data_IF_621308978363
#
_entry.id   IF_621308978363
#
_cell.length_a   1.000
_cell.length_b   1.000
_cell.length_c   1.000
_cell.angle_alpha   90.00
_cell.angle_beta   90.00
_cell.angle_gamma   90.00
#
_symmetry.space_group_name_H-M   'P 1'
#
loop_
_entity.id
_entity.type
_entity.pdbx_description
1 polymer ?
#
# COMPACT_ATOMS: atom_id res chain seq x y z
N UNK A 1 8.66 -0.74 5.39
CA UNK A 1 9.31 -0.57 3.69
C UNK A 1 9.95 0.93 3.95
N UNK A 2 10.99 0.87 3.56
CA UNK A 2 11.87 2.10 3.42
C UNK A 2 11.37 3.07 2.44
N UNK A 3 11.61 4.42 2.47
CA UNK A 3 11.10 5.46 1.40
C UNK A 3 11.96 5.40 -0.06
N UNK A 4 11.20 5.57 -0.89
CA UNK A 4 11.96 4.93 -2.47
C UNK A 4 11.28 5.26 -3.56
N UNK A 5 11.89 4.64 -4.26
CA UNK A 5 10.94 4.47 -6.00
C UNK A 5 11.19 2.56 -6.33
N UNK A 6 9.87 2.41 -6.20
CA UNK A 6 9.75 0.86 -6.29
C UNK A 6 9.09 0.60 -7.56
N UNK A 7 9.59 -0.26 -9.00
CA UNK A 7 8.85 -0.66 -9.77
C UNK A 7 7.43 -1.92 -9.18
N UNK A 8 6.30 -1.74 -9.90
CA UNK A 8 6.00 -2.31 -9.34
C UNK A 8 5.13 -3.39 -10.44
N UNK A 9 4.90 -5.35 -10.04
CA UNK A 9 4.61 -6.14 -11.08
C UNK A 9 3.49 -6.98 -10.62
N UNK A 10 2.91 -7.80 -11.50
CA UNK A 10 1.55 -8.35 -10.92
C UNK A 10 2.03 -9.66 -10.65
N UNK A 11 1.86 -9.94 -9.80
CA UNK A 11 1.87 -11.43 -8.99
C UNK A 11 0.39 -12.42 -8.68
N UNK A 12 0.63 -13.40 -9.26
CA UNK A 12 -0.59 -14.31 -9.03
C UNK A 12 -0.42 -15.78 -8.32
N UNK A 13 -1.14 -15.86 -7.48
CA UNK A 13 -0.93 -17.37 -6.53
C UNK A 13 -2.45 -17.87 -6.72
N UNK A 14 -2.71 -19.27 -6.94
CA UNK A 14 -3.70 -19.99 -6.61
C UNK A 14 -4.59 -19.66 -5.20
N UNK A 15 -3.65 -19.70 -4.51
CA UNK A 15 -4.28 -19.20 -3.07
C UNK A 15 -4.87 -18.01 -2.89
N UNK A 16 -3.97 -16.76 -3.07
CA UNK A 16 -4.66 -15.43 -2.54
C UNK A 16 -5.43 -14.54 -4.05
N UNK A 17 -4.73 -15.06 -5.55
CA UNK A 17 -5.06 -14.64 -6.49
C UNK A 17 -4.05 -13.31 -7.02
N UNK A 18 -4.67 -12.71 -7.14
CA UNK A 18 -3.75 -11.18 -7.84
C UNK A 18 -3.67 -10.65 -7.08
N UNK A 19 -1.75 -9.90 -6.83
CA UNK A 19 -1.22 -8.78 -6.25
C UNK A 19 -0.73 -8.01 -7.15
N UNK A 20 0.01 -7.21 -6.09
CA UNK A 20 0.90 -6.48 -7.08
C UNK A 20 2.03 -6.32 -5.96
N UNK A 21 3.41 -7.01 -6.84
CA UNK A 21 4.27 -6.91 -6.10
C UNK A 21 4.82 -5.36 -5.97
N UNK A 22 5.82 -5.08 -4.75
CA UNK A 22 6.21 -3.78 -4.80
C UNK A 22 8.14 -3.72 -4.52
N UNK A 23 8.86 -3.67 -5.32
CA UNK A 23 10.04 -4.43 -5.45
C UNK A 23 10.14 -5.73 -4.78
N UNK A 24 11.88 -5.89 -3.92
CA UNK A 24 11.00 -7.59 -3.46
C UNK A 24 10.81 -7.60 -2.03
N UNK A 25 10.78 -6.80 -1.43
CA UNK A 25 10.07 -6.66 -0.03
C UNK A 25 8.45 -6.34 0.06
N UNK A 26 8.14 -5.78 -0.49
CA UNK A 26 6.37 -4.87 -0.62
C UNK A 26 5.56 -5.72 -0.78
N UNK A 27 4.45 -5.10 -0.84
CA UNK A 27 2.83 -5.80 -1.85
C UNK A 27 1.67 -5.03 -1.69
N UNK A 28 0.96 -5.15 -2.23
CA UNK A 28 -0.37 -4.30 -2.50
C UNK A 28 -1.64 -5.47 -2.57
N UNK A 29 -2.51 -5.59 -1.53
CA UNK A 29 -2.90 -6.90 -2.22
C UNK A 29 -4.55 -6.30 -1.55
N UNK A 30 -5.77 -6.61 -1.76
CA UNK A 30 -6.97 -6.70 -1.14
C UNK A 30 -6.68 -7.25 0.34
N UNK A 31 -7.74 -6.43 1.15
CA UNK A 31 -7.72 -6.25 3.07
C UNK A 31 -8.00 -8.09 3.14
N UNK A 32 -7.29 -9.06 4.39
CA UNK A 32 -8.10 -10.13 4.15
C UNK A 32 -9.23 -10.09 5.18
N UNK A 33 -9.80 -9.04 5.59
CA UNK A 33 -10.80 -9.43 6.71
C UNK A 33 -10.33 -9.48 8.41
N UNK A 34 -10.44 -10.37 8.43
CA UNK A 34 -9.87 -11.16 10.35
C UNK A 34 -8.69 -11.58 9.82
N UNK A 35 -7.65 -11.67 9.20
CA UNK A 35 -6.66 -12.35 9.16
C UNK A 35 -5.94 -11.34 10.06
N UNK A 36 -4.37 -11.78 10.58
CA UNK A 36 -3.17 -11.10 10.62
C UNK A 36 -2.79 -10.31 9.51
N UNK A 37 -2.44 -8.81 9.86
CA UNK A 37 -1.64 -8.15 8.63
C UNK A 37 -0.28 -8.78 8.49
N UNK A 38 -0.31 -8.79 7.11
CA UNK A 38 1.16 -9.00 6.33
C UNK A 38 2.19 -7.89 7.08
N UNK A 39 3.72 -8.47 7.29
CA UNK A 39 4.78 -7.18 6.63
C UNK A 39 4.66 -6.62 5.59
N UNK A 40 5.19 -5.35 5.51
CA UNK A 40 5.63 -4.72 4.08
C UNK A 40 4.07 -4.72 3.00
N UNK A 41 2.59 -5.46 3.88
CA UNK A 41 1.83 -5.08 2.78
C UNK A 41 1.25 -3.64 2.85
N UNK A 42 0.77 -3.09 1.24
CA UNK A 42 -0.04 -2.02 1.56
C UNK A 42 -1.18 -2.35 1.01
N UNK A 43 -2.60 -1.68 1.93
CA UNK A 43 -4.19 -1.69 1.52
C UNK A 43 -4.47 -1.10 1.29
N UNK A 44 -4.65 -0.71 -0.20
CA UNK A 44 -5.58 0.46 -0.66
C UNK A 44 -7.31 0.40 0.07
N UNK A 45 -7.43 1.75 0.35
CA UNK A 45 -8.96 2.47 0.68
C UNK A 45 -9.27 3.63 -0.08
N UNK A 46 -10.59 3.32 0.04
CA UNK A 46 -11.31 4.40 -0.72
C UNK A 46 -11.37 5.46 0.41
N UNK A 47 -11.34 5.49 1.85
CA UNK A 47 -12.13 5.94 2.77
C UNK A 47 -12.04 5.63 3.89
N UNK A 48 -12.16 6.47 5.27
CA UNK A 48 -12.00 5.35 6.55
C UNK A 48 -13.34 6.15 7.42
N UNK A 49 -13.79 5.73 8.22
CA UNK A 49 -14.65 5.67 8.89
C UNK A 49 -14.30 6.98 10.27
N UNK A 50 -15.04 7.65 10.24
CA UNK A 50 -14.61 8.86 12.03
C UNK A 50 -13.81 8.51 12.96
N UNK A 51 -14.01 6.83 12.99
CA UNK A 51 -13.31 6.28 13.85
C UNK A 51 -11.80 5.18 13.43
N UNK A 52 -11.74 5.91 11.98
CA UNK A 52 -10.51 4.68 11.53
C UNK A 52 -10.76 3.76 10.93
N UNK A 53 -11.59 3.61 10.82
CA UNK A 53 -12.13 1.87 10.05
C UNK A 53 -11.78 2.19 8.64
N UNK A 54 -10.81 1.16 8.23
CA UNK A 54 -10.67 1.84 6.55
C UNK A 54 -12.16 0.69 6.03
N UNK A 55 -12.45 1.39 4.71
CA UNK A 55 -13.79 1.24 4.23
C UNK A 55 -13.48 1.00 2.87
N UNK A 56 -13.79 -0.30 2.26
CA UNK A 56 -13.94 -0.86 0.53
C UNK A 56 -12.74 -1.06 0.15
N UNK A 57 -11.71 -1.64 1.19
CA UNK A 57 -10.70 -1.85 0.83
C UNK A 57 -10.43 -3.12 -0.69
N UNK A 58 -11.12 -4.16 -1.10
CA UNK A 58 -11.44 -4.83 -1.89
C UNK A 58 -11.69 -4.20 -3.01
N UNK A 59 -12.53 -2.59 -3.27
CA UNK A 59 -13.18 -1.84 -4.25
C UNK A 59 -11.81 -1.26 -4.62
N UNK A 60 -11.20 -0.84 -3.68
CA UNK A 60 -10.12 0.31 -3.76
C UNK A 60 -8.75 -0.60 -4.67
N UNK A 61 -8.83 -1.69 -4.14
CA UNK A 61 -7.13 -2.89 -4.89
C UNK A 61 -8.14 -3.10 -6.17
N UNK A 62 -9.43 -3.57 -6.60
CA UNK A 62 -9.45 -3.96 -7.90
C UNK A 62 -9.54 -2.76 -8.87
N UNK A 63 -10.43 -1.25 -8.51
CA UNK A 63 -9.77 0.02 -9.16
C UNK A 63 -8.03 0.11 -9.33
N UNK A 64 -7.46 -0.22 -8.59
CA UNK A 64 -5.91 0.15 -8.56
C UNK A 64 -5.63 -1.24 -9.70
N UNK A 65 -6.08 -2.51 -9.70
CA UNK A 65 -5.66 -3.14 -10.76
C UNK A 65 -5.96 -2.77 -12.02
N UNK A 66 -7.01 -2.73 -12.04
CA UNK A 66 -8.00 -1.70 -13.37
C UNK A 66 -7.32 -0.84 -13.99
N UNK A 67 -6.48 0.01 -13.25
CA UNK A 67 -5.35 0.98 -13.59
C UNK A 67 -4.54 0.78 -13.93
N UNK A 68 -3.66 -0.47 -13.22
CA UNK A 68 -2.46 -0.87 -13.63
C UNK A 68 -2.43 -2.06 -14.92
N UNK A 69 -3.03 -2.68 -15.36
CA UNK A 69 -3.95 -3.55 -16.04
C UNK A 69 -3.35 -2.81 -17.29
N UNK A 70 -4.61 -1.67 -17.52
CA UNK A 70 -4.01 -0.90 -18.97
C UNK A 70 -2.29 -0.30 -19.02
N UNK A 71 -1.88 -0.21 -17.94
CA UNK A 71 -0.68 0.78 -18.56
C UNK A 71 0.48 -0.95 -18.73
N UNK A 72 0.14 -1.75 -17.90
CA UNK A 72 1.05 -2.94 -18.41
C UNK A 72 1.03 -3.23 -19.83
N UNK A 73 -0.61 -3.80 -20.04
CA UNK A 73 -0.72 -4.25 -21.43
C UNK A 73 -0.25 -3.04 -22.57
N UNK A 74 0.36 -2.27 -22.54
CA UNK A 74 0.99 -1.03 -23.40
C UNK A 74 2.53 -1.13 -23.09
N UNK A 75 2.95 -2.38 -22.41
CA UNK A 75 4.25 -2.50 -21.79
C UNK A 75 4.90 -1.47 -21.20
N UNK A 76 4.27 -0.54 -20.28
CA UNK A 76 4.57 0.85 -19.44
C UNK A 76 5.53 0.02 -18.45
N UNK A 77 6.53 0.61 -17.66
CA UNK A 77 7.05 0.58 -16.47
C UNK A 77 6.23 1.20 -15.44
N UNK A 78 5.58 0.76 -14.24
CA UNK A 78 4.36 1.53 -13.66
C UNK A 78 5.59 1.40 -11.78
N UNK A 79 5.68 2.74 -11.59
CA UNK A 79 6.76 2.95 -10.24
C UNK A 79 6.28 3.21 -9.20
N UNK A 80 5.83 3.07 -8.04
CA UNK A 80 5.29 3.07 -6.80
C UNK A 80 6.60 4.15 -6.01
N UNK A 81 6.24 5.76 -5.58
CA UNK A 81 6.60 6.43 -4.67
C UNK A 81 6.34 6.24 -3.07
N UNK A 82 7.10 6.00 -2.52
CA UNK A 82 7.03 6.20 -1.01
C UNK A 82 7.67 7.26 -0.39
N UNK A 83 6.95 8.06 0.01
CA UNK A 83 7.18 9.38 1.16
C UNK A 83 7.11 9.14 2.80
N UNK A 84 7.70 9.51 3.50
CA UNK A 84 6.95 9.72 4.56
C UNK A 84 6.58 11.40 4.79
N UNK A 85 5.38 11.50 4.69
CA UNK A 85 5.39 12.53 5.51
C UNK A 85 5.16 12.74 6.81
N UNK A 86 5.39 13.82 7.43
CA UNK A 86 5.25 14.46 8.59
C UNK A 86 4.22 14.54 9.14
N UNK A 87 3.50 13.65 9.94
CA UNK A 87 1.82 13.95 10.56
C UNK A 87 1.56 15.65 10.72
N UNK A 88 0.91 16.37 10.14
CA UNK A 88 0.94 17.88 10.47
C UNK A 88 0.04 17.84 11.56
N UNK A 89 0.16 17.35 12.67
CA UNK A 89 -0.78 17.33 14.02
C UNK A 89 0.61 17.32 14.91
N UNK A 90 2.00 16.53 14.61
CA UNK A 90 2.77 16.37 15.71
C UNK A 90 2.64 17.29 16.55
N UNK A 91 2.71 17.21 17.70
CA UNK A 91 2.64 18.29 18.76
C UNK A 91 4.29 17.60 19.02
N UNK A 92 4.85 19.16 18.84
CA UNK A 92 6.26 18.81 19.71
C UNK A 92 7.01 18.21 20.79
N UNK A 93 5.93 18.22 21.75
CA UNK A 93 5.54 17.56 23.03
C UNK A 93 5.86 15.71 22.82
N UNK A 94 5.43 15.67 21.60
CA UNK A 94 5.52 14.41 21.32
C UNK A 94 7.08 13.42 20.40
N UNK A 95 8.17 14.57 20.22
CA UNK A 95 9.29 14.41 20.13
C UNK A 95 10.34 13.69 21.09
N UNK A 96 10.29 12.60 21.59
CA UNK A 96 11.57 11.75 22.39
C UNK A 96 12.49 12.59 21.97
N UNK A 97 13.08 13.37 22.98
CA UNK A 97 14.42 13.94 23.08
C UNK A 97 15.51 13.15 22.64
N UNK A 98 16.04 12.56 22.25
CA UNK A 98 17.09 11.83 22.29
C UNK A 98 17.91 12.71 22.84
N UNK A 99 18.84 12.61 24.04
CA UNK A 99 19.86 12.96 25.13
C UNK A 99 20.81 12.25 24.30
N UNK A 100 21.66 13.38 23.42
CA UNK A 100 23.20 12.87 23.46
C UNK A 100 23.82 12.86 24.17
#
# INVERSE_FOLDING_TARGET
>A
MEEGVYELEAIHSEAKGWEVGVGEKGKISSYPGDEKLESYSIYPVTSYRADGTPLFTKLAFLQLMERLELEWERGEVVELQIVSEGIPYLLESCLEQSYS
#
